data_IF_851301384872
#
_entry.id   IF_851301384872
#
_cell.length_a   1.000
_cell.length_b   1.000
_cell.length_c   1.000
_cell.angle_alpha   90.00
_cell.angle_beta   90.00
_cell.angle_gamma   90.00
#
_symmetry.space_group_name_H-M   'P 1'
#
loop_
_entity.id
_entity.type
_entity.pdbx_description
1 polymer ?
#
# COMPACT_ATOMS: atom_id res chain seq x y z
N UNK A 1 8.75 17.59 11.24
CA UNK A 1 8.49 16.65 12.09
C UNK A 1 7.07 15.64 11.84
N UNK A 2 6.70 15.09 11.19
CA UNK A 2 5.50 14.58 10.81
C UNK A 2 5.58 13.21 11.93
N UNK A 3 4.25 12.74 12.78
CA UNK A 3 3.88 12.31 13.82
C UNK A 3 3.68 10.89 12.91
N UNK A 4 4.42 10.00 12.62
CA UNK A 4 4.24 8.56 11.61
C UNK A 4 5.04 7.38 12.55
N UNK A 5 4.04 6.35 12.44
CA UNK A 5 4.74 5.04 13.37
C UNK A 5 5.54 4.82 12.02
N UNK A 6 7.26 4.14 12.73
CA UNK A 6 8.18 3.32 12.11
C UNK A 6 7.09 2.29 11.04
N UNK A 7 7.59 2.19 9.81
CA UNK A 7 7.07 0.99 8.51
C UNK A 7 7.01 -0.43 9.93
N UNK A 8 8.10 -0.63 10.09
CA UNK A 8 7.93 -1.96 10.45
C UNK A 8 7.18 -2.07 11.66
N UNK A 9 6.50 -1.23 12.71
CA UNK A 9 5.86 -1.68 13.53
C UNK A 9 4.38 -1.27 13.24
N UNK A 10 4.06 -0.80 12.02
CA UNK A 10 2.80 -0.13 11.89
C UNK A 10 2.52 -1.35 10.80
N UNK A 11 0.94 -1.65 11.83
CA UNK A 11 0.15 -2.63 11.61
C UNK A 11 -1.34 -1.44 10.22
N UNK A 12 -1.72 -2.45 9.56
CA UNK A 12 -2.65 -1.67 8.27
C UNK A 12 -3.64 -2.54 8.22
N UNK A 13 -3.60 -3.84 8.94
CA UNK A 13 -4.66 -4.60 8.62
C UNK A 13 -6.11 -4.61 9.03
N UNK A 14 -7.26 -5.42 8.87
CA UNK A 14 -8.41 -5.43 8.99
C UNK A 14 -8.74 -5.28 10.68
N UNK A 15 -8.08 -5.82 11.19
CA UNK A 15 -8.45 -5.91 13.01
C UNK A 15 -8.41 -4.39 13.90
N UNK A 16 -7.50 -3.36 13.07
CA UNK A 16 -7.60 -1.77 13.64
C UNK A 16 -8.85 -1.64 14.13
N UNK A 17 -10.34 -1.77 13.20
CA UNK A 17 -11.23 -1.09 13.36
C UNK A 17 -12.33 -1.76 14.72
N UNK A 18 -11.79 -2.77 15.11
CA UNK A 18 -12.86 -3.42 15.95
C UNK A 18 -11.84 -3.13 17.42
N UNK A 19 -10.71 -2.95 17.79
CA UNK A 19 -9.74 -2.79 19.06
C UNK A 19 -9.59 -3.98 19.99
N UNK A 20 -10.41 -4.98 19.38
CA UNK A 20 -10.34 -6.45 19.79
C UNK A 20 -10.10 -7.03 18.53
N UNK A 21 -8.62 -8.06 18.36
CA UNK A 21 -9.14 -9.06 17.82
C UNK A 21 -9.40 -10.48 18.07
N UNK A 22 -10.03 -11.17 17.80
CA UNK A 22 -10.46 -11.90 18.16
C UNK A 22 -9.51 -13.29 18.04
N UNK A 23 -8.20 -13.45 19.07
CA UNK A 23 -7.54 -14.51 18.83
C UNK A 23 -8.09 -16.32 18.48
N UNK A 24 -7.63 -16.79 17.03
CA UNK A 24 -8.96 -18.00 16.79
C UNK A 24 -8.12 -19.06 18.12
N UNK A 25 -9.04 -19.83 18.27
CA UNK A 25 -9.04 -21.11 19.06
C UNK A 25 -7.75 -21.45 18.57
N UNK A 26 -7.14 -22.49 19.26
CA UNK A 26 -6.35 -23.56 18.97
C UNK A 26 -6.71 -24.62 17.84
N UNK A 27 -7.77 -24.71 18.18
CA UNK A 27 -9.00 -25.74 17.23
C UNK A 27 -9.27 -25.08 15.65
N UNK A 28 -9.47 -23.96 15.76
CA UNK A 28 -9.40 -23.55 14.38
C UNK A 28 -8.39 -23.21 13.86
N UNK A 29 -6.98 -22.98 14.46
CA UNK A 29 -5.87 -22.78 13.36
C UNK A 29 -5.41 -24.52 13.44
N UNK A 30 -5.77 -25.42 13.85
CA UNK A 30 -5.84 -26.92 13.50
C UNK A 30 -6.50 -27.59 12.57
N UNK A 31 -7.43 -26.34 11.91
CA UNK A 31 -8.16 -26.84 10.64
C UNK A 31 -7.58 -26.44 9.62
N UNK A 32 -6.58 -25.15 9.51
CA UNK A 32 -5.99 -24.21 8.54
C UNK A 32 -4.83 -25.00 7.83
N UNK A 33 -4.32 -24.58 6.86
CA UNK A 33 -3.12 -25.30 5.90
C UNK A 33 -2.15 -24.27 7.04
N UNK A 34 -0.78 -24.95 6.35
CA UNK A 34 0.24 -24.17 7.25
C UNK A 34 0.89 -22.83 7.14
N UNK A 35 0.25 -22.57 5.60
CA UNK A 35 0.28 -21.25 5.26
C UNK A 35 -0.46 -19.94 5.73
N UNK A 36 -1.77 -20.91 5.92
CA UNK A 36 -2.78 -19.45 6.61
C UNK A 36 -2.35 -19.62 7.89
N UNK A 37 -1.97 -20.63 8.31
CA UNK A 37 -1.67 -20.22 9.88
C UNK A 37 -0.44 -19.69 10.41
N UNK A 38 0.39 -19.12 9.12
CA UNK A 38 1.79 -18.86 9.28
C UNK A 38 1.31 -17.30 9.04
N UNK A 39 0.05 -16.89 8.34
CA UNK A 39 -0.47 -15.43 7.87
C UNK A 39 -1.11 -15.10 9.34
N UNK A 40 -1.89 -15.68 9.78
CA UNK A 40 -2.35 -15.69 10.57
C UNK A 40 -2.03 -15.22 11.98
N UNK A 41 -0.51 -16.07 12.20
CA UNK A 41 0.19 -15.78 13.39
C UNK A 41 1.31 -14.51 13.20
N UNK A 42 1.64 -14.10 11.84
CA UNK A 42 2.23 -12.70 11.29
C UNK A 42 1.08 -11.60 11.16
N UNK A 43 -0.19 -12.11 11.24
CA UNK A 43 -0.73 -10.84 11.65
C UNK A 43 -1.24 -10.47 13.45
N UNK A 44 -1.11 -11.45 13.72
CA UNK A 44 -1.24 -11.27 15.74
C UNK A 44 0.13 -10.36 15.97
N UNK A 45 1.25 -11.51 15.47
CA UNK A 45 2.37 -10.50 16.10
C UNK A 45 2.46 -9.18 15.67
N UNK A 46 2.45 -8.70 14.74
CA UNK A 46 2.29 -7.19 13.71
C UNK A 46 1.47 -6.43 14.50
N UNK A 47 0.26 -6.67 15.03
CA UNK A 47 -0.75 -6.37 15.35
C UNK A 47 0.08 -5.62 16.93
N UNK A 48 0.38 -6.77 17.85
CA UNK A 48 0.80 -7.05 19.25
C UNK A 48 2.20 -5.89 19.16
N UNK A 49 2.99 -6.01 18.22
CA UNK A 49 4.22 -5.14 18.09
C UNK A 49 3.56 -3.78 18.12
N UNK A 50 2.90 -3.47 17.25
CA UNK A 50 2.13 -1.94 16.62
C UNK A 50 1.75 -1.82 18.26
N UNK A 51 0.60 -2.03 18.79
CA UNK A 51 -0.22 -1.87 20.03
C UNK A 51 0.97 -1.53 21.23
N UNK A 52 1.80 -2.47 21.82
CA UNK A 52 3.20 -2.72 22.50
C UNK A 52 3.91 -1.32 22.29
N UNK A 53 4.51 -0.85 20.91
CA UNK A 53 5.00 0.67 20.10
C UNK A 53 4.32 1.65 20.54
N UNK A 54 2.76 1.58 20.38
CA UNK A 54 1.93 2.89 20.62
C UNK A 54 1.63 3.00 22.30
N UNK A 55 1.77 2.09 22.90
CA UNK A 55 1.80 2.22 24.67
C UNK A 55 3.49 2.31 25.06
N UNK A 56 4.09 1.53 24.44
CA UNK A 56 5.86 2.89 24.83
C UNK A 56 5.27 4.17 24.77
N UNK A 57 5.06 4.57 23.24
CA UNK A 57 4.63 6.29 23.09
C UNK A 57 4.17 6.84 23.95
N UNK A 58 2.98 6.47 24.51
CA UNK A 58 2.07 6.93 25.59
C UNK A 58 2.68 7.71 26.84
N UNK A 59 3.86 6.58 27.31
CA UNK A 59 4.78 6.68 28.31
C UNK A 59 5.84 7.89 27.98
N UNK A 60 6.59 7.52 27.25
CA UNK A 60 7.55 8.01 26.56
C UNK A 60 7.44 9.79 26.04
N UNK A 61 6.20 9.33 25.14
CA UNK A 61 6.22 11.02 24.29
C UNK A 61 4.57 11.47 23.94
N UNK A 62 4.18 11.82 25.24
CA UNK A 62 2.67 11.89 24.64
C UNK A 62 1.95 13.20 24.10
N UNK A 63 2.63 13.91 23.55
CA UNK A 63 2.71 14.70 22.89
C UNK A 63 2.32 14.37 21.16
N UNK A 64 3.62 13.31 21.08
CA UNK A 64 3.19 13.02 19.37
C UNK A 64 2.53 10.88 19.70
N UNK A 65 2.46 10.55 20.83
CA UNK A 65 1.23 9.59 20.95
C UNK A 65 -0.23 10.65 21.12
N UNK A 66 -0.73 11.57 21.45
CA UNK A 66 -1.57 12.28 20.90
C UNK A 66 -2.00 12.69 19.49
N UNK A 67 -0.82 13.22 18.85
CA UNK A 67 -1.03 13.45 17.41
C UNK A 67 -1.65 12.23 16.38
N UNK A 68 -1.18 10.77 17.17
CA UNK A 68 -1.00 9.70 16.56
C UNK A 68 -3.05 9.09 17.18
N UNK A 69 -3.08 9.45 17.78
CA UNK A 69 -4.41 9.14 18.68
C UNK A 69 -5.69 10.16 18.18
N UNK A 70 -5.46 10.86 17.21
CA UNK A 70 -6.50 11.67 16.76
C UNK A 70 -7.22 10.49 15.46
N UNK A 71 -8.85 11.15 15.58
CA UNK A 71 -9.56 10.73 14.90
C UNK A 71 -9.27 10.97 13.01
N UNK A 72 -8.66 9.73 12.34
CA UNK A 72 -8.59 10.00 11.42
C UNK A 72 -7.17 10.20 11.22
N UNK A 73 -6.23 10.48 11.77
CA UNK A 73 -4.44 10.52 12.02
C UNK A 73 -3.81 10.18 10.40
N UNK A 74 -4.04 9.38 10.16
CA UNK A 74 -3.61 8.51 8.88
C UNK A 74 -4.08 9.29 7.43
N UNK A 75 -5.34 9.90 7.24
CA UNK A 75 -6.35 10.42 6.26
C UNK A 75 -5.62 11.88 6.30
N UNK A 76 -5.18 12.31 7.40
CA UNK A 76 -4.63 13.57 7.28
C UNK A 76 -2.96 13.21 6.99
N UNK A 77 -2.20 12.32 7.39
CA UNK A 77 -1.12 12.02 7.26
C UNK A 77 -0.56 11.70 5.99
N UNK A 78 -1.37 10.98 5.35
CA UNK A 78 -1.38 10.46 4.25
C UNK A 78 -1.47 11.07 3.14
N UNK A 79 -2.11 12.09 3.18
CA UNK A 79 -2.98 13.20 2.35
C UNK A 79 -1.67 14.29 2.00
N UNK A 80 -1.04 14.26 3.43
CA UNK A 80 -0.10 15.50 2.96
C UNK A 80 1.07 15.09 2.69
N UNK A 81 1.44 13.96 2.70
CA UNK A 81 2.56 13.09 2.15
C UNK A 81 2.33 12.72 0.74
N UNK A 82 0.97 12.45 0.15
CA UNK A 82 0.99 11.83 -1.13
C UNK A 82 1.08 13.34 -1.68
N UNK A 83 0.38 14.45 -1.17
CA UNK A 83 0.33 15.75 -1.99
C UNK A 83 1.94 16.20 -1.97
N UNK A 84 2.72 16.11 -1.03
CA UNK A 84 4.47 16.29 -1.61
C UNK A 84 5.16 15.03 -2.92
N UNK A 85 4.45 13.91 -2.68
CA UNK A 85 4.92 13.21 -3.98
C UNK A 85 4.33 13.37 -4.85
N UNK A 86 3.52 13.91 -5.51
CA UNK A 86 2.55 14.25 -6.65
C UNK A 86 3.32 14.71 -8.25
N UNK A 87 4.51 15.13 -7.62
CA UNK A 87 5.73 15.90 -8.69
C UNK A 87 6.96 14.66 -8.77
N UNK A 88 6.70 13.96 -8.47
CA UNK A 88 7.79 13.08 -9.01
C UNK A 88 7.75 11.94 -10.16
N UNK A 89 8.90 11.70 -10.74
CA UNK A 89 8.65 11.06 -12.37
C UNK A 89 7.40 10.23 -12.25
N UNK A 90 6.62 9.24 -11.47
CA UNK A 90 5.55 8.77 -11.36
C UNK A 90 4.27 9.65 -11.23
N UNK A 91 3.76 10.06 -12.04
CA UNK A 91 3.13 11.28 -12.20
C UNK A 91 1.69 10.56 -12.08
N UNK A 92 1.03 9.74 -12.77
CA UNK A 92 0.04 8.80 -12.72
C UNK A 92 -0.56 8.07 -11.42
N UNK A 93 0.32 7.21 -10.79
CA UNK A 93 0.54 6.34 -9.39
C UNK A 93 -0.09 7.77 -8.43
N UNK A 94 0.69 8.76 -7.90
CA UNK A 94 0.87 9.64 -6.85
C UNK A 94 -0.46 10.44 -7.76
N UNK A 95 -1.09 11.12 -8.35
CA UNK A 95 -2.06 11.72 -9.01
C UNK A 95 -3.55 10.85 -8.26
N UNK A 96 -3.81 9.50 -9.04
CA UNK A 96 -4.66 9.19 -8.40
C UNK A 96 -4.55 8.93 -6.91
N UNK A 97 -3.35 8.36 -6.32
CA UNK A 97 -3.54 7.81 -4.93
C UNK A 97 -3.67 9.45 -3.88
N UNK A 98 -3.77 10.56 -4.47
CA UNK A 98 -3.57 12.01 -4.25
C UNK A 98 -5.45 12.14 -3.79
N UNK A 99 -6.46 11.68 -5.55
CA UNK A 99 -7.84 11.89 -5.35
C UNK A 99 -8.39 10.66 -4.53
N UNK A 100 -7.71 9.49 -4.76
CA UNK A 100 -8.21 8.43 -3.53
C UNK A 100 -8.78 9.20 -1.87
N UNK A 101 -7.20 9.66 -1.74
CA UNK A 101 -7.35 10.09 -0.33
C UNK A 101 -8.22 11.02 0.15
N UNK A 102 -7.92 12.73 -1.19
CA UNK A 102 -9.10 12.97 -1.21
C UNK A 102 -10.24 13.12 -0.67
N UNK A 103 -10.83 11.82 -1.32
CA UNK A 103 -12.47 11.47 -1.69
C UNK A 103 -12.60 10.90 -0.01
N UNK A 104 -11.75 10.05 0.28
CA UNK A 104 -12.03 9.82 1.71
C UNK A 104 -11.85 10.95 3.19
N UNK A 105 -10.91 11.48 2.79
CA UNK A 105 -11.05 12.81 3.60
C UNK A 105 -12.45 13.06 3.70
N UNK A 106 -12.53 13.49 2.69
CA UNK A 106 -14.04 14.19 1.97
C UNK A 106 -15.26 13.05 3.06
N UNK A 107 -15.28 12.27 2.62
CA UNK A 107 -16.21 10.91 3.10
C UNK A 107 -16.13 10.87 4.42
N UNK A 108 -14.98 11.23 5.67
CA UNK A 108 -14.94 11.08 6.59
C UNK A 108 -14.78 12.27 7.24
N UNK A 109 -15.15 13.73 7.45
CA UNK A 109 -14.52 14.57 6.83
C UNK A 109 -15.12 14.99 8.52
N UNK A 110 -16.77 14.54 8.92
CA UNK A 110 -17.45 14.71 10.23
C UNK A 110 -16.32 13.94 11.32
N UNK A 111 -16.28 12.63 10.63
CA UNK A 111 -15.38 11.41 11.70
C UNK A 111 -14.36 11.82 11.72
N UNK A 112 -13.47 12.75 11.80
CA UNK A 112 -12.22 13.48 11.95
C UNK A 112 -12.49 14.45 12.94
N UNK A 113 -13.40 14.82 13.30
CA UNK A 113 -13.52 16.30 14.17
C UNK A 113 -14.24 17.73 13.36
N UNK A 114 -14.23 17.29 12.48
CA UNK A 114 -14.49 18.90 11.74
C UNK A 114 -16.18 18.75 11.58
N UNK A 115 -16.99 19.70 12.03
CA UNK A 115 -18.26 20.46 12.00
C UNK A 115 -18.65 21.19 11.16
N UNK A 116 -18.03 21.96 10.43
CA UNK A 116 -18.68 22.55 9.71
C UNK A 116 -18.61 21.52 8.23
N UNK A 117 -19.43 21.72 6.76
CA UNK A 117 -19.84 20.88 5.55
C UNK A 117 -17.97 20.90 4.93
N UNK A 118 -17.43 20.25 3.94
CA UNK A 118 -16.41 19.61 4.14
C UNK A 118 -16.19 20.96 2.66
N UNK A 119 -15.16 22.13 2.86
CA UNK A 119 -15.36 23.13 1.36
C UNK A 119 -14.77 22.56 0.86
N UNK A 120 -14.40 21.26 -0.10
CA UNK A 120 -14.44 20.42 -1.33
C UNK A 120 -15.42 19.29 -1.44
N UNK A 121 -15.85 19.25 -2.95
CA UNK A 121 -16.66 17.93 -3.08
C UNK A 121 -15.99 17.47 -4.78
N UNK A 122 -16.06 16.29 -4.76
CA UNK A 122 -16.23 16.01 -6.12
C UNK A 122 -17.52 16.08 -6.93
N UNK A 123 -17.46 16.36 -8.46
CA UNK A 123 -18.44 16.57 -9.13
C UNK A 123 -18.66 14.52 -9.52
N UNK A 124 -20.15 14.41 -9.87
CA UNK A 124 -20.08 12.99 -10.12
C UNK A 124 -19.31 12.30 -11.65
N UNK A 125 -19.07 13.18 -12.77
CA UNK A 125 -18.34 12.91 -13.67
C UNK A 125 -16.61 12.27 -12.80
N UNK A 126 -16.20 13.23 -12.34
CA UNK A 126 -14.53 13.26 -11.28
C UNK A 126 -14.89 11.27 -10.50
N UNK A 127 -15.70 11.21 -9.96
CA UNK A 127 -15.96 10.07 -9.61
C UNK A 127 -16.40 9.25 -10.16
N UNK A 128 -16.82 9.28 -11.51
CA UNK A 128 -17.30 8.22 -12.25
C UNK A 128 -15.41 8.15 -13.00
N UNK A 129 -14.82 9.21 -13.50
CA UNK A 129 -13.31 8.75 -13.89
C UNK A 129 -12.61 8.39 -12.88
N UNK A 130 -12.63 8.48 -11.62
CA UNK A 130 -12.01 7.37 -10.77
C UNK A 130 -11.97 6.32 -10.85
N UNK A 131 -13.01 5.87 -10.61
CA UNK A 131 -13.23 4.57 -10.74
C UNK A 131 -13.24 3.83 -12.16
N UNK A 132 -12.86 4.19 -13.30
CA UNK A 132 -12.58 3.72 -14.51
C UNK A 132 -11.32 3.63 -14.17
N UNK A 133 -10.62 4.71 -13.43
CA UNK A 133 -8.60 4.68 -13.58
C UNK A 133 -8.59 3.70 -12.20
N UNK A 134 -9.50 3.43 -11.58
CA UNK A 134 -8.96 2.16 -10.65
C UNK A 134 -8.75 1.28 -11.35
N UNK A 135 -9.11 0.55 -12.23
CA UNK A 135 -8.88 -0.71 -12.36
C UNK A 135 -7.36 -0.74 -13.28
N UNK A 136 -6.94 0.46 -13.85
CA UNK A 136 -5.68 1.06 -14.15
C UNK A 136 -4.50 1.09 -13.35
N UNK A 137 -5.14 1.91 -12.02
CA UNK A 137 -4.33 1.60 -11.18
C UNK A 137 -4.08 0.39 -9.95
N UNK A 138 -5.00 -0.51 -9.54
CA UNK A 138 -4.88 -1.39 -8.84
C UNK A 138 -4.27 -2.65 -9.95
N UNK A 139 -4.33 -2.69 -11.34
CA UNK A 139 -3.40 -3.37 -12.79
C UNK A 139 -1.83 -3.36 -12.19
N UNK A 140 -1.33 -1.72 -12.19
CA UNK A 140 -0.09 -1.61 -12.20
C UNK A 140 0.38 -1.26 -10.93
N UNK A 141 -0.21 -1.34 -10.25
CA UNK A 141 0.38 -2.09 -8.37
C UNK A 141 0.54 -3.31 -8.54
N UNK A 142 -0.43 -4.03 -8.78
CA UNK A 142 -0.46 -5.48 -8.49
C UNK A 142 0.68 -6.14 -9.10
N UNK A 143 1.48 -5.57 -10.53
CA UNK A 143 2.82 -5.43 -11.53
C UNK A 143 3.97 -5.48 -10.85
N UNK A 144 3.92 -4.05 -10.01
CA UNK A 144 4.65 -3.83 -9.01
C UNK A 144 5.21 -4.63 -7.87
N UNK A 145 3.93 -5.11 -7.20
CA UNK A 145 4.38 -6.45 -6.51
C UNK A 145 4.58 -7.26 -6.61
N UNK A 146 4.24 -7.62 -7.91
CA UNK A 146 5.36 -9.03 -8.23
C UNK A 146 6.22 -8.69 -8.49
N UNK A 147 7.09 -7.44 -8.99
CA UNK A 147 8.43 -7.25 -8.75
C UNK A 147 9.06 -7.46 -8.14
N UNK A 148 8.38 -6.46 -7.38
CA UNK A 148 9.42 -6.90 -5.46
C UNK A 148 9.56 -7.92 -5.18
N UNK A 149 8.51 -8.62 -5.03
CA UNK A 149 8.52 -10.22 -4.83
C UNK A 149 9.18 -11.29 -5.06
N UNK A 150 9.58 -11.15 -6.65
CA UNK A 150 10.15 -11.88 -7.43
C UNK A 150 11.34 -11.51 -8.29
N UNK A 151 11.39 -10.06 -8.06
CA UNK A 151 13.05 -9.33 -8.65
C UNK A 151 13.38 -8.99 -8.21
N UNK A 152 13.05 -8.72 -6.61
CA UNK A 152 13.66 -7.43 -5.62
C UNK A 152 13.75 -6.12 -6.44
N UNK A 153 13.33 -5.61 -7.24
CA UNK A 153 12.84 -4.14 -7.65
C UNK A 153 11.49 -3.74 -7.28
N UNK A 154 11.70 -2.89 -6.53
CA UNK A 154 10.96 -1.95 -5.29
C UNK A 154 10.21 -1.08 -6.52
N UNK A 155 9.36 -0.31 -5.97
CA UNK A 155 8.37 0.42 -6.74
C UNK A 155 8.90 1.92 -6.62
N UNK A 156 10.23 2.05 -6.65
CA UNK A 156 11.07 3.17 -7.18
C UNK A 156 11.57 2.53 -8.16
N UNK A 157 11.48 1.36 -9.21
CA UNK A 157 12.43 0.70 -10.38
C UNK A 157 13.47 1.09 -9.51
N UNK A 158 13.92 0.44 -8.34
CA UNK A 158 15.42 0.31 -7.55
C UNK A 158 15.42 -1.03 -7.47
N UNK A 159 16.88 -1.27 -7.78
CA UNK A 159 17.20 -3.00 -7.31
C UNK A 159 18.48 -2.77 -6.39
N UNK A 160 18.53 -3.69 -5.18
CA UNK A 160 19.86 -3.47 -3.85
C UNK A 160 20.80 -4.02 -5.37
N UNK A 161 21.96 -2.86 -5.06
CA UNK A 161 23.43 -3.47 -5.84
C UNK A 161 23.83 -4.61 -5.34
N UNK A 162 23.91 -5.51 -4.30
CA UNK A 162 23.97 -6.58 -3.77
C UNK A 162 23.54 -7.69 -4.83
N UNK A 163 22.41 -7.64 -4.91
CA UNK A 163 21.52 -8.49 -5.89
C UNK A 163 20.94 -7.96 -7.38
N UNK A 164 21.48 -7.54 -7.66
CA UNK A 164 21.09 -6.63 -9.29
C UNK A 164 21.52 -7.90 -10.13
N UNK A 165 22.96 -8.45 -10.36
CA UNK A 165 22.89 -9.76 -11.38
C UNK A 165 22.11 -10.56 -11.22
N UNK A 166 21.35 -11.39 -10.19
CA UNK A 166 19.95 -12.07 -9.53
C UNK A 166 18.97 -11.19 -10.16
N UNK A 167 18.80 -10.29 -10.12
CA UNK A 167 17.99 -9.65 -10.05
C UNK A 167 17.28 -9.53 -11.32
N UNK A 168 18.20 -9.03 -12.64
CA UNK A 168 18.45 -9.09 -14.11
C UNK A 168 18.02 -10.26 -15.04
N UNK A 169 18.71 -11.49 -14.25
CA UNK A 169 18.39 -12.79 -14.49
C UNK A 169 17.20 -13.32 -14.39
N UNK A 170 16.43 -12.65 -13.30
CA UNK A 170 14.58 -12.95 -12.75
C UNK A 170 14.05 -12.37 -13.53
N UNK A 171 14.40 -10.85 -14.07
CA UNK A 171 13.48 -9.99 -14.78
C UNK A 171 13.75 -11.08 -16.33
N UNK A 172 15.09 -11.30 -16.95
CA UNK A 172 15.08 -11.84 -17.78
C UNK A 172 14.48 -13.39 -18.32
N UNK A 173 13.84 -14.34 -17.02
CA UNK A 173 13.16 -15.13 -17.16
C UNK A 173 11.80 -14.99 -17.06
N UNK A 174 11.38 -14.28 -16.23
CA UNK A 174 9.78 -13.35 -16.36
C UNK A 174 9.65 -12.86 -17.53
N UNK A 175 10.34 -12.30 -17.86
CA UNK A 175 10.19 -11.89 -19.58
C UNK A 175 10.23 -12.67 -20.66
N UNK A 176 10.74 -13.99 -20.37
CA UNK A 176 10.43 -14.94 -21.38
C UNK A 176 8.92 -15.89 -21.17
N UNK A 177 8.75 -15.87 -20.13
CA UNK A 177 7.78 -16.86 -19.51
C UNK A 177 6.32 -15.59 -20.22
N UNK A 178 6.38 -14.37 -19.66
CA UNK A 178 5.13 -13.03 -20.11
C UNK A 178 5.03 -13.35 -21.60
N UNK A 179 6.04 -13.63 -22.17
CA UNK A 179 6.24 -13.61 -23.65
C UNK A 179 5.86 -14.77 -24.66
N UNK A 180 5.85 -15.76 -23.46
CA UNK A 180 5.31 -17.06 -24.23
C UNK A 180 3.22 -17.05 -23.59
N UNK A 181 3.09 -16.64 -22.59
CA UNK A 181 2.15 -16.41 -21.97
C UNK A 181 0.98 -15.50 -23.28
N UNK A 182 1.83 -14.46 -23.61
CA UNK A 182 0.75 -13.52 -24.71
C UNK A 182 1.03 -13.55 -26.02
N UNK A 183 2.20 -14.70 -26.63
CA UNK A 183 2.20 -15.18 -27.85
C UNK A 183 0.67 -15.84 -28.14
N UNK A 184 -0.03 -14.95 -29.05
CA UNK A 184 -1.64 -15.17 -28.98
C UNK A 184 -2.27 -14.30 -28.81
N UNK A 185 -1.92 -13.07 -28.41
CA UNK A 185 -2.64 -11.77 -28.02
C UNK A 185 -2.42 -10.61 -28.87
N UNK A 186 -2.92 -9.45 -29.22
CA UNK A 186 -2.60 -8.18 -29.45
C UNK A 186 -1.28 -7.29 -29.11
N UNK A 187 -0.92 -7.90 -28.48
CA UNK A 187 -0.02 -7.21 -27.39
C UNK A 187 1.95 -8.03 -28.78
N UNK A 188 2.32 -6.22 -28.75
CA UNK A 188 3.16 -6.38 -29.70
C UNK A 188 4.89 -6.59 -29.10
N UNK A 189 5.56 -7.63 -29.47
CA UNK A 189 6.95 -7.59 -28.74
C UNK A 189 7.68 -6.45 -28.42
N UNK A 190 7.24 -5.13 -29.83
CA UNK A 190 7.87 -3.46 -28.86
C UNK A 190 7.21 -3.13 -28.00
N UNK A 191 6.00 -3.40 -27.95
CA UNK A 191 5.42 -3.28 -26.90
C UNK A 191 5.80 -3.42 -25.07
N UNK A 192 5.82 -5.01 -25.11
CA UNK A 192 6.60 -5.61 -24.08
C UNK A 192 7.80 -5.12 -23.77
N UNK A 193 9.14 -5.06 -24.81
CA UNK A 193 10.25 -4.66 -24.57
C UNK A 193 10.13 -2.55 -24.06
N UNK A 194 9.38 -1.89 -24.35
CA UNK A 194 9.03 -0.95 -24.34
C UNK A 194 8.75 -0.44 -22.22
N UNK A 195 7.71 -1.42 -22.05
CA UNK A 195 7.42 -1.59 -20.30
C UNK A 195 8.36 -2.66 -19.50
N UNK A 196 9.09 -3.54 -20.34
CA UNK A 196 9.46 -4.10 -19.37
C UNK A 196 10.72 -3.62 -18.40
N UNK A 197 10.85 -3.45 -17.33
CA UNK A 197 11.84 -3.57 -16.58
C UNK A 197 13.03 -4.24 -16.43
N UNK A 198 14.52 -3.36 -16.11
CA UNK A 198 15.19 -3.86 -16.15
C UNK A 198 16.47 -4.42 -17.51
N UNK A 199 16.18 -4.00 -18.78
CA UNK A 199 16.00 -4.40 -19.87
C UNK A 199 17.92 -4.45 -20.34
N UNK A 200 18.89 -3.81 -19.65
CA UNK A 200 19.89 -3.67 -19.93
C UNK A 200 20.98 -4.35 -18.90
#
# INVERSE_FOLDING_TARGET
>A
MQADLPRLLAYAGVSLLSGTMEIPSQETLDQLSEDEVAIIKWEINSQDHHLFYQDALKEAASVYYRALALPGHRIRTDSIHIAGNTYSADIFPNIYRLRERMRLLIENWAAIGMSEPCPVSFSSEELRQHEEDKCGYDASHAQFEVYDRRVGMRSDGRVDASHYEESVATSKELKKLYEKEVAGLEVTKEEIEQYWPLTQ
#
